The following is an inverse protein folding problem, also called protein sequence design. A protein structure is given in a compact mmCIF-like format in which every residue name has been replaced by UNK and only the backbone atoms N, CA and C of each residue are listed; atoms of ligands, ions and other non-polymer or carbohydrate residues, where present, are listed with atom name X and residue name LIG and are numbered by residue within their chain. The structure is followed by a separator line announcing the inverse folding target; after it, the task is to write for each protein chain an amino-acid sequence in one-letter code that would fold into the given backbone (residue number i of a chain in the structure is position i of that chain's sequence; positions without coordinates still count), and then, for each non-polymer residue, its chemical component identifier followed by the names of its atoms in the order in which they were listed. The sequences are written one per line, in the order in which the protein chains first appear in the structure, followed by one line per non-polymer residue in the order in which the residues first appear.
data_IF_858392787882
#
_entry.id   IF_858392787882
#
_cell.length_a   1.000
_cell.length_b   1.000
_cell.length_c   1.000
_cell.angle_alpha   90.00
_cell.angle_beta   90.00
_cell.angle_gamma   90.00
#
_symmetry.space_group_name_H-M   'P 1'
#
loop_
_entity.id
_entity.type
_entity.pdbx_description
1 polymer ?
#
# COMPACT_ATOMS: atom_id res chain seq x y z
N UNK A 1 -38.43 0.78 -23.40
CA UNK A 1 -36.87 1.20 -22.51
C UNK A 1 -36.47 0.58 -21.13
N UNK A 2 -37.73 -0.19 -20.43
CA UNK A 2 -37.67 -0.53 -18.98
C UNK A 2 -37.04 -1.64 -19.08
N UNK A 3 -37.37 -3.17 -19.47
CA UNK A 3 -36.85 -4.39 -20.07
C UNK A 3 -35.28 -4.17 -19.69
N UNK A 4 -34.22 -3.56 -20.21
CA UNK A 4 -32.90 -3.30 -19.98
C UNK A 4 -32.51 -2.81 -18.83
N UNK A 5 -33.33 -2.26 -18.09
CA UNK A 5 -32.85 -1.76 -16.94
C UNK A 5 -33.20 -2.65 -16.08
N UNK A 6 -34.73 -3.20 -16.15
CA UNK A 6 -34.71 -4.48 -15.02
C UNK A 6 -33.60 -5.42 -15.04
N UNK A 7 -33.51 -6.24 -16.58
CA UNK A 7 -32.06 -6.71 -16.48
C UNK A 7 -30.81 -6.27 -15.82
N UNK A 8 -30.38 -5.16 -16.21
CA UNK A 8 -29.50 -4.80 -15.28
C UNK A 8 -29.05 -4.83 -14.08
N UNK A 9 -30.48 -4.67 -13.07
CA UNK A 9 -30.73 -4.45 -11.73
C UNK A 9 -30.76 -6.26 -11.18
N UNK A 10 -31.71 -7.12 -12.26
CA UNK A 10 -31.50 -8.19 -11.59
C UNK A 10 -29.91 -8.98 -11.70
N UNK A 11 -29.16 -8.89 -12.76
CA UNK A 11 -27.95 -9.00 -12.93
C UNK A 11 -26.31 -8.06 -11.57
N UNK A 12 -26.93 -7.07 -11.65
CA UNK A 12 -26.53 -6.50 -10.55
C UNK A 12 -26.30 -7.31 -9.09
N UNK A 13 -27.84 -7.36 -9.18
CA UNK A 13 -28.33 -8.34 -7.49
C UNK A 13 -27.66 -10.01 -7.25
N UNK A 14 -27.96 -10.80 -8.61
CA UNK A 14 -26.25 -11.95 -8.72
C UNK A 14 -25.19 -11.61 -8.22
N UNK A 15 -24.30 -10.64 -9.13
CA UNK A 15 -23.55 -10.17 -8.95
C UNK A 15 -23.23 -9.80 -6.87
N UNK A 16 -24.10 -8.89 -6.53
CA UNK A 16 -24.11 -8.54 -4.78
C UNK A 16 -23.79 -9.60 -4.57
N UNK A 17 -25.16 -10.26 -4.68
CA UNK A 17 -24.91 -11.77 -3.78
C UNK A 17 -24.15 -12.66 -3.75
N UNK A 18 -23.41 -13.10 -5.27
CA UNK A 18 -22.07 -13.80 -5.05
C UNK A 18 -20.97 -13.66 -4.46
N UNK A 19 -20.79 -11.53 -4.48
CA UNK A 19 -19.62 -10.92 -3.61
C UNK A 19 -19.99 -11.20 -2.44
N UNK A 20 -21.51 -11.44 -2.07
CA UNK A 20 -21.41 -11.38 -0.29
C UNK A 20 -20.96 -13.10 0.30
N UNK A 21 -21.68 -13.89 -0.64
CA UNK A 21 -21.48 -15.18 -0.18
C UNK A 21 -19.90 -15.37 -0.09
N UNK A 22 -19.06 -15.02 -0.88
CA UNK A 22 -17.17 -14.99 -0.96
C UNK A 22 -17.15 -15.08 0.39
N UNK A 23 -17.68 -13.11 0.91
CA UNK A 23 -17.35 -12.40 1.65
C UNK A 23 -17.26 -13.04 3.08
N UNK A 24 -18.45 -13.65 3.32
CA UNK A 24 -19.06 -14.89 4.12
C UNK A 24 -18.26 -16.11 4.33
N UNK A 25 -17.93 -16.84 3.14
CA UNK A 25 -16.77 -17.83 3.04
C UNK A 25 -15.46 -17.52 3.76
N UNK A 26 -15.12 -16.35 3.78
CA UNK A 26 -13.53 -15.75 3.86
C UNK A 26 -13.80 -15.88 5.17
N UNK A 27 -15.23 -15.08 6.00
CA UNK A 27 -15.26 -14.34 7.13
C UNK A 27 -15.17 -16.27 7.81
N UNK A 28 -15.95 -17.17 8.05
CA UNK A 28 -16.03 -18.40 8.16
C UNK A 28 -14.44 -19.37 8.15
N UNK A 29 -13.82 -18.70 7.57
CA UNK A 29 -12.03 -19.33 7.08
C UNK A 29 -11.50 -19.15 8.53
N UNK A 30 -11.54 -17.57 9.08
CA UNK A 30 -10.57 -16.99 9.27
C UNK A 30 -10.95 -16.71 10.47
N UNK A 31 -9.49 -16.91 11.70
CA UNK A 31 -9.93 -16.91 13.22
C UNK A 31 -9.54 -14.77 13.71
N UNK A 32 -10.44 -14.86 14.89
CA UNK A 32 -10.76 -13.99 15.29
C UNK A 32 -9.09 -12.90 16.03
N UNK A 33 -8.15 -13.46 16.22
CA UNK A 33 -6.80 -13.07 15.81
C UNK A 33 -6.51 -12.53 14.39
N UNK A 34 -6.32 -13.48 13.53
CA UNK A 34 -6.37 -12.65 11.92
C UNK A 34 -7.32 -12.01 11.40
N UNK A 35 -8.67 -12.18 11.67
CA UNK A 35 -9.68 -10.90 11.41
C UNK A 35 -9.03 -9.57 12.12
N UNK A 36 -8.75 -9.23 13.50
CA UNK A 36 -8.08 -8.42 14.24
C UNK A 36 -6.89 -7.52 13.31
N UNK A 37 -6.24 -8.60 12.98
CA UNK A 37 -5.03 -8.10 11.54
C UNK A 37 -5.53 -7.22 10.81
N UNK A 38 -6.47 -8.13 9.76
CA UNK A 38 -6.68 -7.87 8.63
C UNK A 38 -7.52 -6.75 8.53
N UNK A 39 -8.14 -5.78 9.58
CA UNK A 39 -8.99 -4.50 10.01
C UNK A 39 -7.94 -3.62 10.17
N UNK A 40 -6.69 -3.89 11.04
CA UNK A 40 -5.89 -3.24 11.42
C UNK A 40 -5.38 -2.54 9.50
N UNK A 41 -4.56 -3.46 8.94
CA UNK A 41 -4.30 -3.36 7.36
C UNK A 41 -4.98 -2.85 6.84
N UNK A 42 -6.24 -2.88 6.57
CA UNK A 42 -7.59 -2.53 6.21
C UNK A 42 -8.07 -0.41 6.44
N UNK A 43 -7.57 -0.67 7.76
CA UNK A 43 -7.00 0.93 8.09
C UNK A 43 -6.38 1.06 7.86
N UNK A 44 -5.22 1.07 7.82
CA UNK A 44 -3.98 1.38 7.52
C UNK A 44 -3.73 2.09 5.84
N UNK A 45 -4.79 0.87 5.20
CA UNK A 45 -4.88 1.11 3.83
C UNK A 45 -5.60 2.47 3.27
N UNK A 46 -6.49 2.62 4.52
CA UNK A 46 -7.25 3.96 4.13
C UNK A 46 -6.55 5.17 4.21
N UNK A 47 -5.41 5.04 5.09
CA UNK A 47 -4.78 6.22 6.10
C UNK A 47 -3.75 6.88 4.74
N UNK A 48 -4.23 8.07 4.65
CA UNK A 48 -3.69 8.95 3.45
C UNK A 48 -2.62 9.95 3.90
N UNK A 49 -1.52 10.06 3.59
CA UNK A 49 -0.57 10.96 4.04
C UNK A 49 -0.18 11.89 2.91
N UNK A 50 -0.59 13.24 3.02
CA UNK A 50 0.02 14.11 1.70
C UNK A 50 1.45 14.01 1.91
N UNK A 51 2.26 14.95 0.88
CA UNK A 51 3.28 14.85 0.79
C UNK A 51 4.60 15.08 1.84
N UNK A 52 3.92 16.29 2.66
CA UNK A 52 4.45 17.51 3.33
C UNK A 52 4.79 16.06 4.90
N UNK A 53 3.38 15.14 4.80
CA UNK A 53 3.64 14.60 6.06
C UNK A 53 4.24 13.01 5.88
N UNK A 54 4.63 12.77 4.45
CA UNK A 54 5.81 11.80 3.42
C UNK A 54 6.63 12.25 3.91
N UNK A 55 6.94 13.17 4.07
CA UNK A 55 8.61 14.23 4.01
C UNK A 55 8.87 13.89 5.11
N UNK A 56 8.08 14.25 6.37
CA UNK A 56 8.88 13.73 7.40
C UNK A 56 9.14 13.02 7.78
N UNK A 57 7.99 11.98 7.62
CA UNK A 57 8.20 10.32 7.93
C UNK A 57 9.20 9.99 7.93
N UNK A 58 9.60 10.07 6.41
CA UNK A 58 10.57 9.04 5.33
C UNK A 58 12.19 10.17 5.50
N UNK A 59 12.15 11.60 6.75
CA UNK A 59 12.74 12.11 7.02
C UNK A 59 13.90 12.46 5.43
N UNK A 60 13.02 12.78 4.60
CA UNK A 60 13.69 13.52 3.43
C UNK A 60 13.31 15.06 3.11
N UNK A 61 13.53 16.13 2.12
CA UNK A 61 13.37 16.95 1.86
C UNK A 61 11.80 16.69 1.11
N UNK A 62 10.94 17.93 1.02
CA UNK A 62 10.06 17.52 -0.05
C UNK A 62 10.42 17.54 -1.05
N UNK A 63 11.11 18.15 -1.80
CA UNK A 63 11.80 18.21 -3.19
C UNK A 63 12.46 16.82 -3.70
N UNK A 64 13.28 16.16 -2.78
CA UNK A 64 13.05 14.76 -2.81
C UNK A 64 12.08 13.63 -3.56
N UNK A 65 11.17 13.91 -2.50
CA UNK A 65 9.92 13.36 -3.11
C UNK A 65 9.28 14.00 -4.54
N UNK A 66 8.99 14.91 -4.59
CA UNK A 66 9.24 15.69 -6.22
C UNK A 66 9.80 15.15 -7.12
N UNK A 67 11.20 14.50 -6.82
CA UNK A 67 11.99 14.68 -8.01
C UNK A 67 11.58 12.67 -8.60
N UNK A 68 11.95 11.88 -7.53
CA UNK A 68 11.31 10.76 -7.18
C UNK A 68 9.84 10.45 -8.06
N UNK A 69 8.92 10.96 -7.65
CA UNK A 69 7.57 11.10 -8.59
C UNK A 69 7.95 11.41 -10.10
N UNK A 70 8.27 12.69 -10.14
CA UNK A 70 9.15 13.42 -11.34
C UNK A 70 9.97 12.24 -12.33
N UNK A 71 10.49 11.25 -11.58
CA UNK A 71 11.47 10.34 -11.99
C UNK A 71 10.28 9.18 -12.58
N UNK A 72 9.20 8.89 -11.59
CA UNK A 72 8.47 7.91 -11.95
C UNK A 72 8.66 6.65 -11.28
N UNK A 73 9.88 6.43 -10.05
CA UNK A 73 10.41 5.88 -8.97
C UNK A 73 9.13 5.85 -8.03
N UNK A 74 8.53 6.61 -7.55
CA UNK A 74 7.30 6.71 -7.17
C UNK A 74 5.73 7.32 -7.77
N UNK A 75 4.69 6.33 -7.69
CA UNK A 75 3.82 6.84 -8.47
C UNK A 75 2.29 6.55 -6.82
N UNK A 76 2.39 8.02 -6.55
CA UNK A 76 1.51 7.95 -4.86
C UNK A 76 0.03 7.91 -5.97
N UNK A 77 -1.27 7.75 -5.64
CA UNK A 77 -2.49 8.17 -6.06
C UNK A 77 -2.56 9.51 -6.02
N UNK A 78 -3.82 9.95 -6.37
CA UNK A 78 -3.70 11.84 -6.46
C UNK A 78 -5.38 11.73 -5.84
N UNK A 79 -5.50 12.78 -5.25
CA UNK A 79 -7.00 13.50 -4.95
C UNK A 79 -7.59 14.22 -5.78
N UNK A 80 -8.69 14.38 -5.39
CA UNK A 80 -9.76 15.05 -6.23
C UNK A 80 -8.98 16.07 -6.85
N UNK A 81 -8.32 17.06 -6.11
CA UNK A 81 -7.18 17.92 -6.84
C UNK A 81 -5.96 17.86 -7.54
N UNK A 82 -5.69 16.55 -7.46
CA UNK A 82 -4.31 16.31 -8.52
C UNK A 82 -3.14 16.01 -7.65
N UNK A 83 -3.14 16.25 -6.15
CA UNK A 83 -2.05 16.70 -4.92
C UNK A 83 -1.86 14.56 -5.01
N UNK A 84 -0.44 14.35 -4.88
CA UNK A 84 -0.12 13.31 -4.24
C UNK A 84 -0.14 12.66 -3.05
N UNK A 85 -0.79 11.48 -3.23
CA UNK A 85 -1.74 10.97 -1.62
C UNK A 85 -0.70 10.14 -1.27
N UNK A 86 0.19 9.48 -0.51
CA UNK A 86 0.79 8.41 0.47
C UNK A 86 -0.03 7.60 0.97
N UNK A 87 -0.74 5.99 0.72
CA UNK A 87 -1.14 5.10 1.78
C UNK A 87 0.62 4.82 2.88
N UNK A 88 0.19 4.35 3.94
CA UNK A 88 1.00 3.73 4.75
C UNK A 88 1.82 2.52 4.22
N UNK A 89 1.30 1.64 3.49
CA UNK A 89 1.85 0.41 2.20
C UNK A 89 3.02 1.34 1.10
N UNK A 90 2.78 2.54 0.79
CA UNK A 90 3.70 2.95 -0.20
C UNK A 90 4.87 3.70 0.43
N UNK A 91 4.66 4.11 1.76
CA UNK A 91 5.80 4.65 2.67
C UNK A 91 6.53 3.15 3.07
N UNK A 92 6.12 2.33 3.34
CA UNK A 92 6.95 0.83 3.42
C UNK A 92 7.66 0.95 2.27
N UNK A 93 7.12 0.56 1.14
CA UNK A 93 7.73 -0.01 -0.14
C UNK A 93 8.73 0.82 -0.20
N UNK A 94 8.54 2.41 0.14
CA UNK A 94 9.54 3.41 -0.48
C UNK A 94 10.75 3.23 0.82
N UNK A 95 10.82 3.03 2.08
CA UNK A 95 11.34 2.38 3.21
C UNK A 95 12.18 1.56 2.73
N UNK A 96 11.60 0.02 2.35
CA UNK A 96 12.15 -0.90 1.79
C UNK A 96 13.01 -0.76 0.60
N UNK A 97 12.72 -0.19 -0.57
CA UNK A 97 13.67 0.21 -1.44
C UNK A 97 15.03 0.87 -1.59
N UNK A 98 14.72 1.92 -0.57
CA UNK A 98 15.52 2.97 0.06
C UNK A 98 16.92 1.77 0.63
N UNK A 99 16.43 0.94 1.72
CA UNK A 99 17.69 0.06 2.04
C UNK A 99 17.92 -0.75 1.43
N UNK A 100 17.25 -1.46 0.26
CA UNK A 100 17.84 -2.48 -0.70
C UNK A 100 19.08 -1.62 -1.44
N UNK A 101 18.67 -0.05 -1.99
CA UNK A 101 20.05 0.70 -2.41
C UNK A 101 21.00 0.75 -1.73
N UNK A 102 21.14 1.10 -0.39
CA UNK A 102 21.77 1.15 0.89
C UNK A 102 23.10 -0.41 0.71
N UNK A 103 22.22 -1.16 1.46
CA UNK A 103 22.62 -2.83 1.37
C UNK A 103 23.78 -2.79 -0.01
N UNK A 104 23.35 -2.42 -1.18
CA UNK A 104 23.75 -3.00 -2.47
C UNK A 104 25.41 -1.46 -2.41
N UNK A 105 25.20 -0.92 -1.80
CA UNK A 105 26.47 0.36 -1.25
C UNK A 105 27.66 0.27 -0.78
N UNK A 106 26.78 -0.93 0.25
CA UNK A 106 27.91 -0.55 1.65
C UNK A 106 29.01 -2.35 0.76
N UNK A 107 30.12 -2.22 1.12
CA UNK A 107 31.14 -2.88 0.23
C UNK A 107 31.07 -3.97 1.49
N UNK A 108 31.02 -6.07 0.53
CA UNK A 108 30.97 -6.49 1.70
C UNK A 108 32.17 -7.08 2.58
N UNK A 109 32.38 -5.53 3.30
CA UNK A 109 33.28 -6.07 4.62
C UNK A 109 32.81 -7.06 5.49
N UNK A 110 33.33 -8.63 4.74
CA UNK A 110 33.02 -9.42 5.30
C UNK A 110 34.04 -9.60 6.62
N UNK A 111 33.31 -9.90 8.03
CA UNK A 111 33.55 -10.37 8.97
C UNK A 111 35.04 -11.36 8.71
N UNK A 112 36.10 -10.86 8.57
CA UNK A 112 37.87 -11.29 8.26
C UNK A 112 38.46 -10.82 10.16
N UNK A 113 37.53 -10.64 11.13
CA UNK A 113 38.29 -10.64 12.03
C UNK A 113 37.52 -11.30 13.33
N UNK A 114 37.70 -12.56 12.87
CA UNK A 114 37.52 -13.78 13.93
C UNK A 114 38.52 -14.57 13.61
N UNK A 115 39.66 -14.51 13.23
CA UNK A 115 40.49 -15.11 12.57
C UNK A 115 42.33 -15.05 13.01
N UNK A 116 42.52 -14.07 13.83
CA UNK A 116 43.61 -13.17 14.67
C UNK A 116 43.54 -13.23 15.91
N UNK A 117 44.06 -14.39 16.89
CA UNK A 117 44.40 -14.68 17.85
C UNK A 117 43.08 -14.94 19.23
#
# INVERSE_FOLDING_TARGET
MEILTEAAKRHLEKLLNKKKEREEQVEQILDEPDKRIIRKAEKRKLKGYNLSQTAKILNVPRQTLYYWIKQGWVKPWRDCRRYPVFTVFDIEKIIKWRNTIKLSKEPNVRRDMDDFL
#
